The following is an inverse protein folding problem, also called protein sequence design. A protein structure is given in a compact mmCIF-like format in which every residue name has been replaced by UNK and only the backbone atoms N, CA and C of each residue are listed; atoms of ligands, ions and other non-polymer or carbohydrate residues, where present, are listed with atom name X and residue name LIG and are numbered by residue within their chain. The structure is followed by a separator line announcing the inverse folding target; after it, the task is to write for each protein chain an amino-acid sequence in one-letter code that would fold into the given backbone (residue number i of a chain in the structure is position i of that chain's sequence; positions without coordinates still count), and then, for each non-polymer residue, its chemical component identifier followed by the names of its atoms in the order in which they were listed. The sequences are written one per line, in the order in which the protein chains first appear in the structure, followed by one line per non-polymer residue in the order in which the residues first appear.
data_IF_366576349474
#
_entry.id   IF_366576349474
#
_cell.length_a   1.000
_cell.length_b   1.000
_cell.length_c   1.000
_cell.angle_alpha   90.00
_cell.angle_beta   90.00
_cell.angle_gamma   90.00
#
_symmetry.space_group_name_H-M   'P 1'
#
loop_
_entity.id
_entity.type
_entity.pdbx_description
1 polymer ?
#
# COMPACT_ATOMS: atom_id res chain seq x y z
N UNK A 1 -9.88 -17.93 18.09
CA UNK A 1 -9.96 -17.40 19.59
C UNK A 1 -10.17 -16.16 19.84
N UNK A 2 -11.12 -15.82 19.98
CA UNK A 2 -11.96 -14.41 20.15
C UNK A 2 -11.78 -13.71 20.86
N UNK A 3 -10.68 -12.53 20.84
CA UNK A 3 -10.44 -11.55 22.27
C UNK A 3 -11.49 -10.66 22.18
N UNK A 4 -12.22 -10.50 23.37
CA UNK A 4 -13.51 -9.78 23.73
C UNK A 4 -13.36 -8.17 23.59
N UNK A 5 -11.57 -7.86 23.45
CA UNK A 5 -11.32 -6.08 23.44
C UNK A 5 -11.60 -5.65 22.56
N UNK A 6 -11.58 -6.15 20.71
CA UNK A 6 -11.40 -5.36 19.57
C UNK A 6 -12.72 -4.98 19.47
N UNK A 7 -13.19 -3.66 19.73
CA UNK A 7 -14.36 -3.16 19.15
C UNK A 7 -15.01 -3.24 17.95
N UNK A 8 -16.72 -3.64 18.07
CA UNK A 8 -16.43 -4.04 16.60
C UNK A 8 -16.56 -2.99 15.72
N UNK A 9 -16.92 -1.98 15.78
CA UNK A 9 -16.61 -1.09 15.13
C UNK A 9 -15.30 -1.05 14.47
N UNK A 10 -13.99 -1.21 15.51
CA UNK A 10 -12.60 -1.40 14.37
C UNK A 10 -12.72 -2.18 13.70
N UNK A 11 -13.27 -3.68 14.12
CA UNK A 11 -12.90 -4.23 12.73
C UNK A 11 -13.39 -4.18 11.48
N UNK A 12 -14.69 -3.64 11.46
CA UNK A 12 -15.76 -2.90 10.62
C UNK A 12 -14.96 -2.47 9.66
N UNK A 13 -14.16 -1.16 10.20
CA UNK A 13 -13.05 0.14 9.91
C UNK A 13 -12.51 -0.56 8.96
N UNK A 14 -11.63 -1.63 9.50
CA UNK A 14 -10.70 -2.50 9.47
C UNK A 14 -10.49 -3.36 7.81
N UNK A 15 -12.03 -3.68 7.87
CA UNK A 15 -12.03 -4.54 6.70
C UNK A 15 -12.50 -3.90 5.83
N UNK A 16 -13.02 -2.77 6.04
CA UNK A 16 -14.11 -1.88 4.50
C UNK A 16 -12.49 -1.49 3.86
N UNK A 17 -11.46 -0.47 5.06
CA UNK A 17 -10.01 -0.31 4.53
C UNK A 17 -9.45 -1.27 3.60
N UNK A 18 -9.10 -2.40 4.25
CA UNK A 18 -8.54 -3.95 3.47
C UNK A 18 -8.90 -3.68 2.17
N UNK A 19 -10.49 -3.93 1.88
CA UNK A 19 -11.04 -4.49 1.27
C UNK A 19 -11.13 -3.02 -0.25
N UNK A 20 -11.68 -2.02 0.08
CA UNK A 20 -11.21 -0.40 -0.89
C UNK A 20 -9.65 -0.63 -1.16
N UNK A 21 -8.74 -0.81 0.10
CA UNK A 21 -7.34 -0.74 -0.99
C UNK A 21 -7.07 -1.82 -1.48
N UNK A 22 -7.69 -3.44 -1.79
CA UNK A 22 -7.42 -4.29 -2.54
C UNK A 22 -8.13 -3.71 -4.27
N UNK A 23 -9.23 -2.97 -3.96
CA UNK A 23 -9.82 -2.25 -5.32
C UNK A 23 -9.05 -1.46 -5.98
N UNK A 24 -8.55 -0.27 -4.84
CA UNK A 24 -7.63 0.69 -5.55
C UNK A 24 -6.57 0.08 -6.06
N UNK A 25 -6.02 -0.69 -5.34
CA UNK A 25 -4.97 -1.51 -5.60
C UNK A 25 -4.77 -2.22 -7.28
N UNK A 26 -5.85 -2.90 -7.32
CA UNK A 26 -6.46 -3.59 -8.69
C UNK A 26 -6.72 -2.27 -9.97
N UNK A 27 -7.40 -1.50 -9.54
CA UNK A 27 -7.65 -0.60 -10.53
C UNK A 27 -6.03 0.26 -10.52
N UNK A 28 -5.32 0.73 -10.20
CA UNK A 28 -3.83 0.81 -10.13
C UNK A 28 -2.88 0.27 -10.90
N UNK A 29 -2.93 -1.08 -10.77
CA UNK A 29 -2.36 -2.03 -11.57
C UNK A 29 -3.25 -2.23 -13.16
N UNK A 30 -4.32 -1.61 -12.95
CA UNK A 30 -5.22 -1.85 -14.29
C UNK A 30 -4.44 -0.22 -15.63
N UNK A 31 -4.68 0.60 -14.47
CA UNK A 31 -3.99 2.04 -15.40
C UNK A 31 -2.60 1.73 -15.61
N UNK A 32 -1.67 1.17 -14.86
CA UNK A 32 -0.24 1.23 -14.84
C UNK A 32 -0.69 0.30 -16.37
N UNK A 33 -1.08 -1.02 -15.98
CA UNK A 33 -0.84 -1.79 -17.24
C UNK A 33 -1.46 -1.88 -18.59
N UNK A 34 -2.73 -1.32 -18.48
CA UNK A 34 -3.46 -1.03 -20.13
C UNK A 34 -3.35 0.30 -20.17
N UNK A 35 -3.44 1.36 -19.92
CA UNK A 35 -3.50 2.61 -20.26
C UNK A 35 -2.30 3.54 -20.48
N UNK A 36 -1.28 3.30 -18.88
CA UNK A 36 -0.34 3.69 -19.56
C UNK A 36 1.03 3.16 -20.08
N UNK A 37 0.83 1.86 -19.91
CA UNK A 37 1.39 0.79 -21.12
C UNK A 37 2.97 0.05 -20.23
N UNK A 38 3.41 -1.10 -20.44
CA UNK A 38 4.80 -1.52 -20.04
C UNK A 38 5.89 -0.83 -20.56
N UNK A 39 5.23 -0.02 -21.92
CA UNK A 39 6.71 0.06 -22.73
C UNK A 39 6.46 1.80 -21.83
N UNK A 40 5.79 2.84 -21.70
CA UNK A 40 5.81 3.88 -20.95
C UNK A 40 6.98 3.61 -19.22
N UNK A 41 6.63 2.47 -18.59
CA UNK A 41 6.64 2.16 -17.02
C UNK A 41 8.30 2.09 -17.78
N UNK A 42 8.93 1.65 -18.62
CA UNK A 42 10.59 1.45 -18.40
C UNK A 42 11.21 2.54 -18.90
N UNK A 43 10.73 3.03 -19.43
CA UNK A 43 11.53 4.69 -19.87
C UNK A 43 10.86 5.98 -19.80
N UNK A 44 12.29 6.39 -18.64
CA UNK A 44 11.88 8.48 -18.23
C UNK A 44 11.18 9.17 -19.48
N UNK A 45 11.51 8.62 -20.48
CA UNK A 45 11.30 9.70 -22.10
C UNK A 45 10.29 9.46 -22.11
N UNK A 46 9.71 7.72 -22.39
CA UNK A 46 8.58 7.24 -22.93
C UNK A 46 7.10 8.10 -21.96
N UNK A 47 7.29 7.62 -20.35
CA UNK A 47 6.76 8.20 -19.40
C UNK A 47 6.51 10.02 -19.42
N UNK A 48 7.35 10.46 -19.95
CA UNK A 48 7.76 11.72 -20.10
C UNK A 48 6.28 12.71 -21.05
N UNK A 49 6.43 12.26 -22.37
CA UNK A 49 6.22 11.89 -23.26
C UNK A 49 4.54 11.66 -23.12
N UNK A 50 4.03 10.56 -22.59
CA UNK A 50 3.08 10.13 -22.47
C UNK A 50 2.59 11.33 -21.78
N UNK A 51 3.30 11.74 -20.55
CA UNK A 51 2.67 12.98 -19.65
C UNK A 51 1.89 14.32 -20.43
N UNK A 52 2.90 14.47 -21.34
CA UNK A 52 2.64 15.64 -22.02
C UNK A 52 1.31 15.55 -23.60
N UNK A 53 0.97 14.14 -23.78
CA UNK A 53 0.69 14.32 -25.12
C UNK A 53 -0.94 13.82 -24.36
N UNK A 54 -1.08 12.50 -23.53
CA UNK A 54 -1.96 12.08 -22.77
C UNK A 54 -2.37 11.66 -21.10
N UNK A 55 -2.14 13.46 -20.74
CA UNK A 55 -1.93 13.43 -19.00
C UNK A 55 -2.94 12.34 -18.45
N UNK A 56 -4.33 11.96 -18.67
CA UNK A 56 -5.17 11.36 -17.75
C UNK A 56 -4.97 10.17 -17.27
N UNK A 57 -4.23 9.48 -18.03
CA UNK A 57 -3.34 8.22 -16.88
C UNK A 57 -3.00 8.27 -16.15
N UNK A 58 -2.03 9.34 -16.36
CA UNK A 58 -0.59 9.69 -15.37
C UNK A 58 -1.88 10.67 -14.13
N UNK A 59 -2.67 11.45 -14.12
CA UNK A 59 -4.07 12.47 -13.18
C UNK A 59 -4.38 11.16 -12.94
N UNK A 60 -5.14 10.15 -12.82
CA UNK A 60 -5.67 9.35 -12.36
C UNK A 60 -5.43 7.91 -11.47
N UNK A 61 -4.16 7.59 -11.94
CA UNK A 61 -2.92 6.71 -11.44
C UNK A 61 -2.58 7.75 -10.16
N UNK A 62 -2.09 9.10 -9.98
CA UNK A 62 -2.14 9.63 -8.86
C UNK A 62 -3.31 9.78 -7.91
N UNK A 63 -3.90 10.46 -8.60
CA UNK A 63 -5.92 10.02 -7.88
C UNK A 63 -5.52 9.04 -7.17
N UNK A 64 -5.72 7.54 -7.40
CA UNK A 64 -5.63 6.64 -6.87
C UNK A 64 -4.57 6.33 -5.92
N UNK A 65 -3.60 7.15 -6.06
CA UNK A 65 -2.34 6.54 -5.16
C UNK A 65 -2.91 7.52 -3.78
N UNK A 66 -3.77 8.78 -3.83
CA UNK A 66 -4.22 9.31 -2.59
C UNK A 66 -5.17 8.66 -2.32
N UNK A 67 -6.10 8.15 -2.74
CA UNK A 67 -7.20 7.40 -2.14
C UNK A 67 -6.43 6.36 -1.57
N UNK A 68 -5.89 5.93 -2.15
CA UNK A 68 -5.05 4.94 -1.49
C UNK A 68 -4.34 4.83 0.14
N UNK A 69 -3.84 5.97 -0.18
CA UNK A 69 -3.29 6.48 1.04
C UNK A 69 -4.16 7.48 1.81
N UNK A 70 -5.08 7.56 1.83
CA UNK A 70 -6.62 7.96 2.92
C UNK A 70 -6.61 6.58 3.36
N UNK A 71 -7.04 5.77 2.54
CA UNK A 71 -7.92 4.26 3.11
C UNK A 71 -6.77 3.75 3.95
N UNK A 72 -5.30 3.22 3.39
CA UNK A 72 -4.14 3.01 4.08
C UNK A 72 -3.98 3.51 5.61
N UNK A 73 -4.20 4.79 5.48
CA UNK A 73 -4.22 5.38 7.11
C UNK A 73 -5.44 4.72 7.86
N UNK A 74 -6.79 4.59 7.61
CA UNK A 74 -7.65 3.77 8.23
C UNK A 74 -7.40 2.41 8.37
N UNK A 75 -6.52 1.90 7.82
CA UNK A 75 -6.06 0.66 8.12
C UNK A 75 -5.06 0.00 8.66
N UNK A 76 -4.04 0.99 9.08
CA UNK A 76 -2.92 0.74 10.06
C UNK A 76 -3.69 1.30 11.03
N UNK A 77 -4.29 2.29 11.02
CA UNK A 77 -4.87 2.35 13.04
C UNK A 77 -5.63 1.04 13.44
N UNK A 78 -6.66 0.62 12.14
CA UNK A 78 -7.37 -0.66 12.79
C UNK A 78 -6.90 -1.40 12.84
N UNK A 79 -5.66 -1.68 12.31
CA UNK A 79 -4.77 -3.31 12.49
C UNK A 79 -3.39 -3.18 13.67
N UNK A 80 -3.37 -2.23 13.94
CA UNK A 80 -2.92 -1.15 15.41
C UNK A 80 -3.79 -1.89 16.77
N UNK A 81 -4.88 -1.49 16.49
CA UNK A 81 -5.87 -1.44 17.45
C UNK A 81 -6.25 -3.18 17.32
N UNK A 82 -6.32 -3.81 16.67
CA UNK A 82 -6.53 -4.98 16.54
C UNK A 82 -4.97 -6.15 17.43
N UNK A 83 -3.76 -5.22 17.18
CA UNK A 83 -2.62 -5.90 17.40
C UNK A 83 -2.26 -5.48 18.57
N UNK A 84 -2.87 -4.70 19.27
CA UNK A 84 -3.15 -4.40 21.04
C UNK A 84 -4.08 -3.48 21.27
N UNK A 85 -4.98 -3.34 22.17
CA UNK A 85 -5.78 -1.99 22.68
C UNK A 85 -4.72 -1.17 23.36
N UNK A 86 -3.54 -1.39 23.93
CA UNK A 86 -2.76 -0.27 24.41
C UNK A 86 -1.34 -0.47 23.26
N UNK A 87 -1.17 0.74 22.77
CA UNK A 87 0.03 0.40 21.62
C UNK A 87 1.74 0.47 22.68
N UNK A 88 2.03 -0.79 22.72
CA UNK A 88 3.50 -0.95 23.12
C UNK A 88 4.69 -0.62 21.69
N UNK A 89 5.99 -0.42 22.09
CA UNK A 89 6.62 -0.38 21.56
C UNK A 89 6.81 -0.10 19.77
N UNK A 90 6.80 -2.19 19.51
CA UNK A 90 6.54 -2.59 18.26
C UNK A 90 5.47 -2.43 17.78
N UNK A 91 3.85 -2.03 18.19
CA UNK A 91 3.18 -1.69 17.29
C UNK A 91 3.55 -0.35 16.99
N UNK A 92 3.57 0.93 17.93
CA UNK A 92 4.13 1.91 17.43
C UNK A 92 5.26 2.28 16.22
N UNK A 93 6.12 1.14 16.60
CA UNK A 93 7.01 1.25 15.29
C UNK A 93 6.53 0.84 13.84
N UNK A 94 5.23 -0.39 14.01
CA UNK A 94 4.49 -0.38 12.47
C UNK A 94 3.72 0.70 12.32
N UNK A 95 2.72 1.38 13.33
CA UNK A 95 2.34 2.49 12.91
C UNK A 95 2.76 4.16 12.54
N UNK A 96 4.31 4.20 12.68
CA UNK A 96 5.45 5.06 12.12
C UNK A 96 5.95 4.60 10.58
N UNK A 97 6.38 3.35 10.45
CA UNK A 97 6.48 3.09 9.41
C UNK A 97 5.85 2.84 8.16
N UNK A 98 4.24 2.33 8.78
CA UNK A 98 3.01 2.87 7.55
C UNK A 98 3.07 4.37 7.16
N UNK A 99 2.71 5.40 8.35
CA UNK A 99 3.12 6.26 7.77
C UNK A 99 3.87 7.01 7.38
N UNK A 100 5.22 6.29 7.28
CA UNK A 100 6.25 6.94 6.41
C UNK A 100 6.22 6.04 4.94
N UNK A 101 5.62 5.09 4.84
CA UNK A 101 5.17 4.46 3.55
C UNK A 101 4.11 5.60 2.39
N UNK A 102 3.15 5.98 3.64
CA UNK A 102 1.96 6.83 3.15
C UNK A 102 2.68 8.20 2.77
N UNK A 103 3.77 8.69 3.48
CA UNK A 103 4.13 9.97 3.08
C UNK A 103 5.18 9.95 1.64
N UNK A 104 5.63 8.65 1.72
CA UNK A 104 6.54 9.08 0.43
C UNK A 104 5.60 8.14 -0.79
N UNK A 105 4.51 8.01 -0.56
CA UNK A 105 3.49 7.63 -1.96
C UNK A 105 2.56 9.36 -2.26
N UNK A 106 2.49 9.33 -1.00
CA UNK A 106 1.75 11.19 -0.96
C UNK A 106 2.39 11.97 -1.73
N UNK A 107 3.72 12.53 -1.31
CA UNK A 107 5.15 12.97 -2.27
C UNK A 107 5.04 12.59 -3.50
N UNK A 108 5.01 11.47 -3.52
CA UNK A 108 5.21 10.64 -5.33
C UNK A 108 3.99 10.92 -6.29
N UNK A 109 2.87 11.40 -5.34
CA UNK A 109 1.69 11.70 -6.28
C UNK A 109 1.62 13.06 -6.87
N UNK A 110 2.42 13.96 -5.24
CA UNK A 110 2.29 15.43 -5.77
C UNK A 110 3.04 15.62 -6.74
N UNK A 111 4.22 15.34 -6.29
CA UNK A 111 5.49 15.27 -7.63
C UNK A 111 5.12 15.36 -9.27
N UNK A 112 4.40 14.22 -9.14
CA UNK A 112 3.94 13.61 -10.54
C UNK A 112 2.95 14.70 -10.85
N UNK A 113 2.05 15.26 -10.20
CA UNK A 113 0.96 16.23 -10.81
C UNK A 113 1.43 17.50 -10.38
N UNK A 114 2.73 18.12 -10.30
CA UNK A 114 3.26 19.12 -10.71
C UNK A 114 4.20 18.87 -12.18
N UNK A 115 4.47 17.44 -12.26
CA UNK A 115 5.26 17.31 -13.40
C UNK A 115 3.84 18.11 -14.58
N UNK A 116 2.56 17.02 -14.20
CA UNK A 116 1.85 17.35 -15.78
C UNK A 116 1.05 18.96 -15.64
N UNK A 117 1.24 19.42 -14.30
CA UNK A 117 0.64 21.27 -14.73
C UNK A 117 1.80 21.77 -15.26
N UNK A 118 3.03 21.44 -15.74
CA UNK A 118 4.52 21.76 -15.94
C UNK A 118 4.90 22.54 -14.65
N UNK A 119 4.46 22.57 -13.59
CA UNK A 119 5.34 22.87 -12.24
C UNK A 119 6.78 22.43 -11.69
N UNK A 120 7.59 21.63 -13.09
CA UNK A 120 8.26 20.73 -12.20
C UNK A 120 10.01 21.39 -12.38
N UNK A 121 10.82 21.80 -10.70
CA UNK A 121 12.35 22.11 -11.16
C UNK A 121 13.07 21.52 -11.08
N UNK A 122 14.24 21.77 -11.96
CA UNK A 122 15.28 20.97 -12.00
C UNK A 122 15.37 19.72 -10.92
N UNK A 123 15.83 18.39 -11.33
CA UNK A 123 15.56 17.21 -10.53
C UNK A 123 14.62 16.74 -9.76
N UNK A 124 13.44 16.96 -10.21
CA UNK A 124 12.40 16.21 -10.07
C UNK A 124 11.55 15.02 -10.36
N UNK A 125 12.42 14.82 -11.25
CA UNK A 125 12.63 13.35 -12.01
C UNK A 125 12.65 12.33 -10.45
N UNK A 126 14.11 12.42 -10.50
CA UNK A 126 15.23 11.88 -9.33
C UNK A 126 13.77 11.76 -7.93
N UNK A 127 13.63 13.17 -7.79
CA UNK A 127 12.59 12.92 -6.69
C UNK A 127 11.19 11.80 -6.47
N UNK A 128 10.75 11.87 -7.50
CA UNK A 128 9.98 10.88 -7.92
C UNK A 128 10.19 9.88 -7.73
N UNK A 129 11.04 9.67 -8.62
CA UNK A 129 11.78 8.47 -8.51
C UNK A 129 11.71 8.00 -7.27
N UNK A 130 12.70 8.15 -6.44
CA UNK A 130 13.12 8.49 -5.13
C UNK A 130 12.02 8.29 -4.30
N UNK A 131 10.47 8.81 -4.13
CA UNK A 131 9.51 8.88 -3.24
C UNK A 131 8.82 7.48 -3.81
N UNK A 132 8.53 6.89 -5.25
CA UNK A 132 7.75 6.05 -5.67
C UNK A 132 8.81 4.66 -4.90
N UNK A 133 9.93 4.67 -4.94
CA UNK A 133 11.11 3.55 -4.54
C UNK A 133 10.67 3.05 -2.84
N UNK A 134 10.67 4.91 -2.31
CA UNK A 134 10.39 4.97 -0.83
C UNK A 134 9.64 4.30 -0.42
N UNK A 135 8.65 4.94 -1.05
CA UNK A 135 7.13 4.27 -0.56
C UNK A 135 6.58 2.87 -0.68
N UNK A 136 7.54 2.19 -1.71
CA UNK A 136 7.26 0.69 -2.04
C UNK A 136 7.74 -0.26 -1.10
N UNK A 137 9.43 0.40 -0.87
CA UNK A 137 10.10 -0.59 0.05
C UNK A 137 9.73 -0.15 1.51
N UNK A 138 9.31 1.13 2.26
CA UNK A 138 8.76 1.14 3.35
C UNK A 138 7.52 0.41 3.47
N UNK A 139 6.49 0.43 2.50
CA UNK A 139 5.46 -0.35 2.62
C UNK A 139 5.81 -1.56 2.64
N UNK A 140 6.79 -2.25 2.05
CA UNK A 140 7.80 -3.45 2.09
C UNK A 140 7.96 -3.72 3.55
N UNK A 141 8.57 -3.06 4.09
CA UNK A 141 9.17 -3.02 5.59
C UNK A 141 7.68 -3.01 6.46
N UNK A 142 6.87 -2.17 6.11
CA UNK A 142 5.21 -1.68 6.83
C UNK A 142 4.83 -3.61 6.93
N UNK A 143 4.55 -3.61 5.75
CA UNK A 143 3.99 -5.58 5.47
C UNK A 143 4.68 -6.41 6.65
N UNK A 144 6.43 -6.29 6.20
CA UNK A 144 6.54 -7.38 7.41
C UNK A 144 6.32 -7.50 8.60
N UNK A 145 6.43 -6.22 9.09
CA UNK A 145 6.56 -6.01 10.68
C UNK A 145 5.08 -5.93 10.95
N UNK A 146 4.14 -5.45 10.45
CA UNK A 146 2.43 -5.68 10.72
C UNK A 146 2.28 -7.32 10.40
N UNK A 147 2.91 -8.30 10.01
CA UNK A 147 2.45 -9.47 9.68
C UNK A 147 4.01 -10.31 10.59
N UNK A 148 4.68 -9.97 10.95
CA UNK A 148 5.43 -10.46 12.00
C UNK A 148 4.45 -10.53 13.54
N UNK A 149 4.67 -9.05 13.57
CA UNK A 149 3.44 -8.93 14.92
C UNK A 149 2.31 -9.78 15.37
N UNK A 150 1.71 -9.59 13.86
CA UNK A 150 0.15 -10.29 13.85
C UNK A 150 0.37 -11.70 13.94
N UNK A 151 1.75 -12.47 13.76
CA UNK A 151 2.12 -13.65 13.56
C UNK A 151 2.18 -14.20 15.06
N UNK A 152 3.14 -13.48 16.06
CA UNK A 152 3.62 -13.59 16.90
C UNK A 152 3.17 -13.56 18.12
N UNK A 153 1.86 -12.58 18.06
CA UNK A 153 0.24 -12.61 19.01
C UNK A 153 -0.59 -13.20 18.43
N UNK A 154 -0.76 -13.89 17.79
CA UNK A 154 -1.78 -15.06 17.03
C UNK A 154 -3.03 -14.34 16.46
N UNK A 155 -2.80 -13.04 16.30
CA UNK A 155 -4.18 -12.10 16.52
C UNK A 155 -4.57 -12.19 14.78
N UNK A 156 -4.10 -13.00 13.52
CA UNK A 156 -4.07 -13.08 12.58
C UNK A 156 -3.67 -14.86 11.60
N UNK A 157 -4.66 -15.37 10.84
CA UNK A 157 -4.41 -16.68 10.37
C UNK A 157 -3.02 -16.74 10.19
N UNK A 158 -2.66 -17.70 10.20
CA UNK A 158 -0.84 -17.62 9.17
C UNK A 158 -0.41 -17.85 8.28
N UNK A 159 -1.77 -18.17 7.08
CA UNK A 159 -1.34 -18.11 6.08
C UNK A 159 -1.51 -16.79 5.72
N UNK A 160 -2.20 -15.55 6.11
CA UNK A 160 -2.60 -14.74 5.85
C UNK A 160 -1.11 -13.78 5.96
N UNK A 161 -0.45 -13.77 7.51
CA UNK A 161 0.75 -13.53 7.81
C UNK A 161 1.72 -14.08 6.74
N UNK A 162 2.04 -15.32 6.67
CA UNK A 162 2.45 -15.81 5.47
C UNK A 162 2.75 -14.86 3.80
N UNK A 163 1.31 -14.68 3.69
CA UNK A 163 1.50 -13.91 2.36
C UNK A 163 1.77 -12.33 2.49
N UNK A 164 1.51 -11.57 3.22
CA UNK A 164 1.92 -10.32 4.19
C UNK A 164 3.59 -10.20 3.85
N UNK A 165 4.15 -11.44 4.51
CA UNK A 165 5.37 -11.12 4.51
C UNK A 165 6.06 -11.53 3.65
N UNK A 166 5.72 -12.65 2.60
CA UNK A 166 5.55 -12.68 0.81
C UNK A 166 5.76 -11.37 0.13
N UNK A 167 4.74 -10.61 0.27
CA UNK A 167 4.05 -9.17 -0.20
C UNK A 167 6.23 -7.89 -0.02
N UNK A 168 5.89 -8.36 1.48
CA UNK A 168 6.67 -7.38 1.89
C UNK A 168 8.04 -7.26 1.04
N UNK A 169 8.68 -8.80 1.76
CA UNK A 169 9.62 -8.75 1.25
C UNK A 169 10.11 -8.73 -0.88
N UNK A 170 8.95 -9.10 -1.06
CA UNK A 170 9.15 -8.82 -2.49
C UNK A 170 8.82 -7.46 -2.95
N UNK A 171 8.51 -6.68 -2.31
CA UNK A 171 8.24 -5.44 -2.22
C UNK A 171 9.84 -4.98 -1.79
N UNK A 172 10.53 -5.47 -0.95
CA UNK A 172 12.36 -4.50 -0.87
C UNK A 172 13.19 -5.16 -1.83
N UNK A 173 12.90 -6.24 -2.36
CA UNK A 173 13.55 -6.87 -3.72
C UNK A 173 13.62 -5.93 -5.34
N UNK A 174 12.49 -4.84 -5.12
CA UNK A 174 12.04 -4.13 -6.03
C UNK A 174 13.61 -3.41 -6.84
N UNK A 175 14.21 -2.82 -6.12
CA UNK A 175 15.71 -2.32 -6.37
C UNK A 175 16.39 -3.27 -7.42
N UNK A 176 16.41 -4.55 -7.10
CA UNK A 176 16.97 -5.76 -7.71
C UNK A 176 16.25 -6.44 -8.78
N UNK A 177 15.04 -5.87 -8.88
CA UNK A 177 13.97 -6.67 -9.70
C UNK A 177 12.83 -5.73 -10.01
N UNK A 178 12.10 -5.39 -10.95
CA UNK A 178 11.34 -4.77 -11.27
C UNK A 178 9.68 -5.79 -11.40
N UNK A 179 10.47 -7.05 -11.30
CA UNK A 179 8.87 -8.17 -11.60
C UNK A 179 8.73 -8.49 -10.16
N UNK A 180 9.40 -8.31 -9.00
CA UNK A 180 9.09 -8.58 -7.54
C UNK A 180 8.29 -7.30 -7.45
N UNK A 181 8.00 -5.91 -7.68
CA UNK A 181 7.17 -5.01 -7.59
C UNK A 181 5.86 -5.39 -7.85
N UNK A 182 5.64 -6.00 -9.03
CA UNK A 182 4.32 -6.70 -9.67
C UNK A 182 4.26 -8.15 -8.49
N UNK A 183 5.09 -8.88 -8.71
CA UNK A 183 4.98 -10.08 -7.58
C UNK A 183 4.32 -9.35 -6.17
N UNK A 184 4.85 -8.77 -5.66
CA UNK A 184 4.40 -7.61 -4.31
C UNK A 184 3.21 -7.29 -4.42
N UNK A 185 2.90 -6.06 -5.81
CA UNK A 185 1.50 -6.24 -5.71
C UNK A 185 0.08 -7.18 -5.95
N UNK A 186 0.54 -8.49 -6.52
CA UNK A 186 -0.22 -9.00 -6.71
C UNK A 186 -0.75 -9.58 -5.21
N UNK A 187 0.61 -10.14 -4.90
CA UNK A 187 0.12 -10.40 -3.27
C UNK A 187 -0.60 -9.62 -2.39
N UNK A 188 0.04 -8.40 -2.32
CA UNK A 188 -0.58 -7.29 -1.30
C UNK A 188 -2.04 -7.24 -1.81
N UNK A 189 -2.34 -7.49 -3.10
CA UNK A 189 -4.10 -7.43 -3.26
C UNK A 189 -4.88 -8.69 -2.64
N UNK A 190 -4.15 -9.20 -2.50
CA UNK A 190 -4.36 -10.96 -1.97
C UNK A 190 -4.54 -11.13 -0.68
N UNK A 191 -3.68 -10.47 -0.07
CA UNK A 191 -3.40 -10.26 1.59
C UNK A 191 -4.61 -9.30 1.66
N UNK A 192 -4.67 -8.06 1.10
CA UNK A 192 -5.85 -7.22 2.00
C UNK A 192 -7.19 -7.91 1.57
N UNK A 193 -7.47 -8.40 0.20
CA UNK A 193 -8.66 -9.13 0.14
C UNK A 193 -9.27 -10.23 1.39
N UNK A 194 -7.88 -11.18 1.63
CA UNK A 194 -8.16 -12.04 2.49
C UNK A 194 -8.11 -11.54 3.68
N UNK A 195 -7.31 -10.09 4.35
CA UNK A 195 -7.20 -9.40 5.46
C UNK A 195 -8.87 -9.08 5.79
N UNK A 196 -9.77 -8.24 4.82
CA UNK A 196 -11.23 -7.87 4.72
C UNK A 196 -11.87 -9.34 5.01
N UNK A 197 -11.75 -10.27 4.65
CA UNK A 197 -12.73 -11.47 4.63
C UNK A 197 -12.33 -12.12 6.46
N UNK A 198 -10.90 -11.90 6.61
CA UNK A 198 -10.66 -12.18 8.41
C UNK A 198 -11.30 -11.23 9.65
N UNK A 199 -11.40 -9.64 9.00
CA UNK A 199 -11.70 -9.08 10.08
C UNK A 199 -13.22 -8.96 9.86
N UNK A 200 -14.23 -9.12 8.81
CA UNK A 200 -15.08 -9.15 8.35
C UNK A 200 -16.07 -10.59 9.41
N UNK A 201 -15.23 -11.43 9.56
CA UNK A 201 -15.61 -12.64 10.20
C UNK A 201 -15.60 -12.51 11.82
N UNK A 202 -14.35 -11.89 12.15
CA UNK A 202 -14.93 -11.49 13.51
C UNK A 202 -15.70 -10.51 14.17
N UNK A 203 -16.21 -9.84 12.89
CA UNK A 203 -17.60 -8.93 13.11
C UNK A 203 -18.94 -10.20 13.45
N UNK A 204 -19.17 -11.37 13.06
CA UNK A 204 -19.72 -12.36 13.19
C UNK A 204 -20.35 -12.88 14.13
N UNK A 205 -18.89 -13.26 15.06
CA UNK A 205 -18.55 -14.02 15.80
C UNK A 205 -19.60 -13.21 17.15
N UNK A 206 -20.52 -14.39 17.85
CA UNK A 206 -21.55 -13.38 18.99
C UNK A 206 -20.78 -13.12 20.29
#
# INVERSE_FOLDING_TARGET
MDDPTTPRSTATTGAIAAALNAAISVAMAGVAMLWIGPEAMRGSDAMAELARTVPAPIVVQDMLKIASAAVSLALILALALVLAPAPDAPVRATVIVGLAAETALLANAALSLAAVVGAAPAGMDEWMLTTAIAALVVGGAWLILVNVLAWRRRRLPTALCLCGLLAGAAALAVPLSPLAGFASLVLGVIWSASLAGVLWSHRAAP
#
